data_IF_416012801020
#
_entry.id   IF_416012801020
#
_cell.length_a   1.000
_cell.length_b   1.000
_cell.length_c   1.000
_cell.angle_alpha   90.00
_cell.angle_beta   90.00
_cell.angle_gamma   90.00
#
_symmetry.space_group_name_H-M   'P 1'
#
loop_
_entity.id
_entity.type
_entity.pdbx_description
1 polymer ?
#
# COMPACT_ATOMS: atom_id res chain seq x y z
N UNK A 1 -1.42 -12.86 11.66
CA UNK A 1 -1.88 -11.58 10.39
C UNK A 1 -2.78 -10.53 11.56
N UNK A 2 -2.02 -9.47 11.14
CA UNK A 2 -2.70 -7.82 11.76
C UNK A 2 -2.90 -7.38 10.61
N UNK A 3 -4.68 -6.85 10.67
CA UNK A 3 -4.92 -5.78 9.27
C UNK A 3 -5.86 -5.03 10.11
N UNK A 4 -6.07 -4.22 9.37
CA UNK A 4 -6.69 -2.71 10.22
C UNK A 4 -6.99 -1.69 8.89
N UNK A 5 -7.71 -0.62 8.55
CA UNK A 5 -8.55 0.50 8.35
C UNK A 5 -8.38 1.32 8.34
N UNK A 6 -7.62 1.95 7.40
CA UNK A 6 -6.82 3.62 8.04
C UNK A 6 -7.90 4.81 6.96
N UNK A 7 -9.05 5.83 7.67
CA UNK A 7 -9.47 6.24 6.89
C UNK A 7 -8.33 7.59 6.02
N UNK A 8 -8.25 7.89 4.74
CA UNK A 8 -8.06 9.01 4.00
C UNK A 8 -9.03 9.80 4.19
N UNK A 9 -10.28 9.92 3.83
CA UNK A 9 -11.15 10.84 4.04
C UNK A 9 -12.65 10.35 4.06
N UNK A 10 -13.68 10.95 3.62
CA UNK A 10 -15.08 11.21 3.29
C UNK A 10 -15.25 9.48 2.54
N UNK A 11 -14.58 9.85 1.13
CA UNK A 11 -14.66 9.01 0.15
C UNK A 11 -13.09 7.74 0.08
N UNK A 12 -12.26 8.37 0.35
CA UNK A 12 -11.49 7.35 0.79
C UNK A 12 -11.06 6.55 1.87
N UNK A 13 -10.23 5.50 1.87
CA UNK A 13 -9.43 4.53 2.37
C UNK A 13 -8.86 3.11 2.24
N UNK A 14 -7.32 3.50 3.16
CA UNK A 14 -6.30 2.06 3.44
C UNK A 14 -7.18 1.28 4.16
N UNK A 15 -7.04 -0.14 3.52
CA UNK A 15 -6.69 -1.32 4.21
C UNK A 15 -5.43 -2.26 4.49
N UNK A 16 -4.88 -2.27 5.36
CA UNK A 16 -3.39 -2.99 5.50
C UNK A 16 -3.43 -4.09 6.19
N UNK A 17 -2.67 -5.15 5.75
CA UNK A 17 -2.88 -6.43 6.14
C UNK A 17 -1.22 -7.02 6.39
N UNK A 18 -0.68 -7.36 7.44
CA UNK A 18 0.62 -7.92 7.86
C UNK A 18 0.13 -9.20 8.13
N UNK A 19 1.34 -10.06 7.18
CA UNK A 19 1.04 -10.87 7.23
C UNK A 19 1.84 -11.91 9.12
N UNK A 20 2.02 -13.23 9.25
CA UNK A 20 2.83 -13.68 9.92
C UNK A 20 5.00 -13.71 9.61
N UNK A 21 5.57 -13.49 10.81
CA UNK A 21 7.02 -13.10 10.44
C UNK A 21 7.31 -14.36 9.59
N UNK A 22 8.31 -14.42 8.54
CA UNK A 22 8.89 -15.11 8.21
C UNK A 22 10.56 -15.01 7.96
N UNK A 23 10.88 -16.01 9.00
CA UNK A 23 12.46 -15.84 8.96
C UNK A 23 13.25 -16.60 7.82
N UNK A 24 12.87 -17.05 6.90
CA UNK A 24 13.67 -16.94 5.60
C UNK A 24 14.16 -16.06 4.89
N UNK A 25 13.23 -14.68 5.32
CA UNK A 25 14.08 -13.57 4.98
C UNK A 25 14.56 -12.54 6.12
N UNK A 26 16.11 -11.82 5.41
CA UNK A 26 16.42 -10.97 6.97
C UNK A 26 15.88 -9.43 6.62
N UNK A 27 14.88 -9.48 5.34
CA UNK A 27 14.91 -7.87 5.75
C UNK A 27 13.15 -8.21 5.05
N UNK A 28 12.41 -6.97 5.51
CA UNK A 28 11.00 -6.93 5.78
C UNK A 28 10.47 -8.58 5.93
N UNK A 29 10.74 -9.10 6.99
CA UNK A 29 10.18 -10.32 7.17
C UNK A 29 9.10 -10.78 7.28
N UNK A 30 8.26 -9.68 6.80
CA UNK A 30 6.70 -10.10 7.02
C UNK A 30 6.22 -9.27 5.75
N UNK A 31 5.36 -10.28 4.62
CA UNK A 31 4.54 -9.82 3.73
C UNK A 31 3.59 -8.64 4.46
N UNK A 32 3.81 -7.97 3.18
CA UNK A 32 2.20 -6.43 3.48
C UNK A 32 2.03 -6.35 2.59
N UNK A 33 0.53 -6.13 2.43
CA UNK A 33 -0.19 -5.37 1.61
C UNK A 33 -1.23 -4.73 2.03
N UNK A 34 -1.13 -3.27 1.09
CA UNK A 34 -1.46 -1.68 1.25
C UNK A 34 -2.41 -1.52 0.02
N UNK A 35 -3.71 -1.94 0.15
CA UNK A 35 -5.40 -1.71 -0.20
C UNK A 35 -5.60 -0.06 -0.30
N UNK A 36 -6.46 0.59 -1.57
CA UNK A 36 -6.76 1.77 -1.69
C UNK A 36 -8.39 1.46 -2.41
N UNK A 37 -9.08 1.85 -1.59
CA UNK A 37 -10.19 1.90 -1.70
C UNK A 37 -11.13 3.01 -1.91
N UNK A 38 -12.29 2.98 -2.47
CA UNK A 38 -13.13 4.34 -2.52
C UNK A 38 -14.60 3.74 -1.65
N UNK A 39 -14.90 4.24 -0.67
CA UNK A 39 -15.64 3.85 0.18
C UNK A 39 -16.92 4.34 -0.82
N UNK A 40 -18.33 3.31 -1.52
CA UNK A 40 -19.04 3.37 -2.07
C UNK A 40 -20.58 3.22 -0.98
N UNK A 41 -21.88 3.18 -0.76
CA UNK A 41 -22.85 2.77 -0.11
C UNK A 41 -23.05 1.57 -0.02
N UNK A 42 -22.71 0.97 -0.85
CA UNK A 42 -23.05 -0.59 -1.22
C UNK A 42 -22.02 -1.82 -1.28
N UNK A 43 -20.78 -1.15 -1.93
CA UNK A 43 -19.35 -1.59 -2.23
C UNK A 43 -18.47 -1.23 -2.22
N UNK A 44 -17.52 -1.08 -1.33
CA UNK A 44 -16.01 -0.68 -1.81
C UNK A 44 -15.59 -1.24 -3.30
N UNK A 45 -15.12 -0.13 -3.98
CA UNK A 45 -14.41 -0.19 -5.26
C UNK A 45 -13.00 -0.21 -5.15
N UNK A 46 -12.44 -1.27 -5.53
CA UNK A 46 -10.96 -1.66 -5.41
C UNK A 46 -10.17 -0.69 -6.31
N UNK A 47 -9.09 0.55 -5.89
CA UNK A 47 -8.31 1.59 -6.92
C UNK A 47 -7.03 0.75 -7.42
N UNK A 48 -6.03 0.59 -6.25
CA UNK A 48 -5.13 0.08 -6.44
C UNK A 48 -4.50 -0.87 -5.18
N UNK A 49 -3.51 -1.69 -5.14
CA UNK A 49 -2.24 -1.96 -3.98
C UNK A 49 -1.62 -2.15 -4.37
N UNK A 50 -0.24 -2.00 -2.96
CA UNK A 50 0.64 -2.16 -2.86
C UNK A 50 1.47 -3.62 -2.19
N UNK A 51 2.14 -4.32 -3.12
CA UNK A 51 2.01 -5.76 -2.14
C UNK A 51 4.17 -6.24 -2.08
N UNK A 52 4.31 -6.62 -0.96
CA UNK A 52 5.60 -6.99 -1.45
C UNK A 52 5.66 -8.79 -1.67
N UNK A 53 4.80 -9.15 -2.52
CA UNK A 53 4.82 -10.26 -2.74
C UNK A 53 6.48 -11.03 -3.17
N UNK A 54 6.32 -11.92 -2.47
CA UNK A 54 7.11 -13.15 -2.41
C UNK A 54 7.32 -13.91 -3.87
N UNK A 55 8.39 -13.81 -4.76
CA UNK A 55 8.70 -14.60 -5.53
C UNK A 55 10.44 -15.36 -5.62
N UNK A 56 10.83 -14.76 -4.86
CA UNK A 56 12.40 -15.00 -4.45
C UNK A 56 13.09 -14.55 -3.56
N UNK A 57 12.70 -12.86 -3.74
CA UNK A 57 12.86 -11.55 -3.14
C UNK A 57 11.42 -10.55 -2.70
N UNK A 58 11.62 -9.94 -1.17
CA UNK A 58 10.66 -9.59 -1.04
C UNK A 58 10.73 -7.74 -1.45
N UNK A 59 9.95 -7.75 -2.81
CA UNK A 59 9.82 -6.50 -3.29
C UNK A 59 8.54 -5.80 -3.27
N UNK A 60 8.32 -4.70 -3.05
CA UNK A 60 7.31 -3.85 -3.40
C UNK A 60 7.13 -3.68 -4.46
N UNK A 61 5.50 -3.82 -4.83
CA UNK A 61 5.12 -3.76 -6.21
C UNK A 61 3.70 -3.21 -6.28
N UNK A 62 3.43 -2.05 -7.29
CA UNK A 62 2.21 -1.46 -7.40
C UNK A 62 1.35 -2.52 -8.02
N UNK A 63 -0.14 -2.56 -7.95
CA UNK A 63 -1.29 -2.87 -8.85
C UNK A 63 -2.17 -1.53 -9.02
N UNK A 64 -2.96 -1.53 -10.31
CA UNK A 64 -3.31 -0.61 -10.69
C UNK A 64 -4.46 -1.30 -11.25
N UNK A 65 -6.12 -1.00 -10.48
CA UNK A 65 -7.61 -1.68 -11.26
C UNK A 65 -7.58 -0.49 -12.88
N UNK A 66 -7.36 0.34 -12.28
CA UNK A 66 -7.37 1.21 -13.58
C UNK A 66 -6.75 1.14 -14.85
N UNK A 67 -5.85 0.13 -14.62
CA UNK A 67 -4.88 -0.54 -15.64
C UNK A 67 -4.92 -2.14 -15.89
N UNK A 68 -5.85 -3.01 -15.70
CA UNK A 68 -6.43 -4.22 -15.95
C UNK A 68 -5.37 -5.33 -14.65
N UNK A 69 -5.03 -4.51 -13.57
CA UNK A 69 -4.04 -5.52 -12.68
C UNK A 69 -2.79 -5.25 -13.42
N UNK A 70 -2.04 -4.04 -14.45
CA UNK A 70 -0.68 -4.63 -14.71
C UNK A 70 0.24 -3.86 -13.63
N UNK A 71 1.00 -5.07 -13.46
CA UNK A 71 2.13 -4.56 -12.24
C UNK A 71 3.03 -3.48 -12.58
N UNK A 72 3.15 -2.58 -12.00
CA UNK A 72 4.17 -1.37 -12.09
C UNK A 72 5.25 -1.65 -11.10
N UNK A 73 6.32 -1.79 -11.74
CA UNK A 73 7.72 -1.27 -10.59
C UNK A 73 7.75 -0.25 -9.84
N UNK A 74 8.21 -0.53 -8.21
CA UNK A 74 7.81 0.31 -7.38
C UNK A 74 8.75 0.82 -7.43
N UNK A 75 9.91 0.53 -8.11
CA UNK A 75 11.44 1.34 -8.80
C UNK A 75 12.28 1.68 -7.32
N UNK A 76 11.55 1.32 -6.22
CA UNK A 76 12.81 1.47 -4.71
C UNK A 76 13.50 0.08 -4.96
N UNK A 77 14.71 0.51 -4.99
CA UNK A 77 15.83 -0.33 -4.50
C UNK A 77 16.55 -0.58 -3.12
N UNK A 78 15.77 0.50 -2.10
CA UNK A 78 16.19 0.60 -0.57
C UNK A 78 15.07 -0.15 0.33
N UNK A 79 15.45 -1.02 1.39
CA UNK A 79 14.27 -1.69 2.22
C UNK A 79 13.76 -0.30 3.39
N UNK A 80 13.25 0.88 2.46
CA UNK A 80 13.19 1.54 3.85
C UNK A 80 11.72 2.07 3.35
N UNK A 81 11.29 2.03 4.72
CA UNK A 81 10.06 2.21 4.44
C UNK A 81 9.27 3.48 4.39
N UNK A 82 10.04 4.42 5.00
CA UNK A 82 9.51 6.50 4.21
C UNK A 82 9.55 6.12 2.64
N UNK A 83 10.87 5.78 1.91
CA UNK A 83 10.61 5.59 0.50
C UNK A 83 9.82 5.13 -0.08
N UNK A 84 9.66 3.85 0.49
CA UNK A 84 8.08 3.14 0.41
C UNK A 84 7.08 4.01 -0.12
N UNK A 85 6.55 4.91 1.29
CA UNK A 85 5.72 5.52 1.40
C UNK A 85 5.30 6.76 0.39
N UNK A 86 6.47 7.30 0.62
CA UNK A 86 6.86 8.43 -0.60
C UNK A 86 6.53 8.15 -2.16
N UNK A 87 6.87 7.18 -2.37
CA UNK A 87 6.77 6.42 -3.91
C UNK A 87 5.21 5.86 -3.91
N UNK A 88 4.77 5.26 -2.62
CA UNK A 88 3.10 4.73 -3.10
C UNK A 88 2.51 5.95 -3.15
N UNK A 89 2.88 7.37 -2.03
CA UNK A 89 1.94 8.35 -2.40
C UNK A 89 1.66 8.83 -3.27
N UNK A 90 2.79 8.81 -4.23
CA UNK A 90 3.04 9.54 -5.83
C UNK A 90 1.70 8.72 -6.43
N UNK A 91 1.62 7.32 -6.68
CA UNK A 91 0.51 6.13 -7.18
C UNK A 91 -0.87 6.70 -6.99
N UNK A 92 -1.19 7.09 -5.74
CA UNK A 92 -2.46 7.16 -4.63
C UNK A 92 -2.77 8.34 -5.05
N UNK A 93 -1.77 9.54 -5.36
CA UNK A 93 -2.38 10.78 -5.35
C UNK A 93 -2.84 10.78 -7.38
N UNK A 94 -2.26 9.83 -8.12
CA UNK A 94 -2.37 9.75 -9.48
C UNK A 94 -4.01 9.29 -9.42
N UNK A 95 -4.22 8.01 -8.94
CA UNK A 95 -5.46 7.77 -8.41
C UNK A 95 -6.81 8.51 -8.09
N UNK A 96 -6.51 9.12 -6.90
CA UNK A 96 -7.59 9.67 -6.69
C UNK A 96 -7.37 11.23 -6.35
N UNK A 97 -6.22 11.98 -6.77
CA UNK A 97 -6.50 13.43 -7.57
C UNK A 97 -5.12 14.48 -6.24
N UNK A 98 -4.86 15.31 -6.84
CA UNK A 98 -3.94 16.24 -6.19
C UNK A 98 -4.69 16.37 -4.70
N UNK A 99 -5.72 16.97 -4.95
CA UNK A 99 -6.46 17.95 -3.61
C UNK A 99 -6.74 16.96 -2.78
N UNK A 100 -6.46 15.47 -2.62
CA UNK A 100 -6.39 14.72 -1.76
C UNK A 100 -5.09 14.46 -1.40
N UNK A 101 -3.87 14.50 -2.04
CA UNK A 101 -2.62 14.53 -1.80
C UNK A 101 -2.09 14.77 0.17
N UNK A 102 -2.61 15.19 0.88
CA UNK A 102 -1.89 15.63 2.15
C UNK A 102 -3.00 14.99 3.03
N UNK A 103 -3.91 14.08 2.54
CA UNK A 103 -5.04 13.29 3.74
C UNK A 103 -4.53 12.63 3.24
N UNK A 104 -4.03 12.12 2.43
CA UNK A 104 -3.35 10.61 1.72
C UNK A 104 -2.44 9.79 2.56
N UNK A 105 -1.38 11.44 2.53
CA UNK A 105 0.18 11.56 3.09
C UNK A 105 -0.34 11.25 4.29
N UNK A 106 -1.53 11.60 5.70
CA UNK A 106 -1.12 11.95 6.75
C UNK A 106 -1.64 10.40 6.95
N UNK A 107 -2.66 9.79 6.17
CA UNK A 107 -3.26 8.03 6.21
C UNK A 107 -1.99 6.93 6.05
N UNK A 108 -1.30 7.48 5.35
CA UNK A 108 0.01 6.75 4.80
C UNK A 108 1.33 6.63 5.96
N UNK A 109 1.12 7.91 6.97
CA UNK A 109 1.84 8.04 8.18
C UNK A 109 1.38 7.20 9.17
N UNK A 110 0.37 6.68 9.34
CA UNK A 110 -0.20 6.08 10.23
C UNK A 110 0.22 4.46 10.12
N UNK A 111 0.76 3.88 9.06
CA UNK A 111 0.79 2.67 8.71
C UNK A 111 2.46 2.64 9.47
N UNK A 112 1.95 1.35 10.29
CA UNK A 112 3.28 0.71 10.86
C UNK A 112 4.13 0.24 9.77
N UNK A 113 5.12 0.17 9.96
CA UNK A 113 6.41 -0.76 9.32
C UNK A 113 6.50 -2.13 9.70
N UNK A 114 5.88 -2.98 8.06
CA UNK A 114 6.25 -4.17 8.70
C UNK A 114 6.91 -5.24 9.15
N UNK A 115 8.20 -4.64 9.79
CA UNK A 115 9.38 -4.68 10.35
C UNK A 115 8.94 -5.20 12.14
N UNK A 116 7.67 -4.47 12.73
CA UNK A 116 7.28 -4.68 13.89
C UNK A 116 6.14 -5.86 14.49
#
# INVERSE_FOLDING_TARGET
MDKGKIPINKKYAFEYRYHDRDNSFKYFNRKFEVYLYEKKPLKANYLMHMDNHDQKQMSPSVYKATHGHKKFDFGVTTLNWNDIKNTFLDYVVEEIGKEHKDEAKKALNNLSSPKL
#
